data_IF_537724349488
#
_entry.id   IF_537724349488
#
_cell.length_a   1.000
_cell.length_b   1.000
_cell.length_c   1.000
_cell.angle_alpha   90.00
_cell.angle_beta   90.00
_cell.angle_gamma   90.00
#
_symmetry.space_group_name_H-M   'P 1'
#
loop_
_entity.id
_entity.type
_entity.pdbx_description
1 polymer ?
#
# COMPACT_ATOMS: atom_id res chain seq x y z
N UNK A 1 -22.62 -9.34 -20.37
CA UNK A 1 -21.59 -8.23 -20.65
C UNK A 1 -21.10 -9.14 -18.86
N UNK A 2 -19.27 -9.47 -18.82
CA UNK A 2 -18.61 -10.63 -18.18
C UNK A 2 -18.11 -9.09 -16.85
N UNK A 3 -18.43 -9.81 -16.05
CA UNK A 3 -18.05 -8.77 -14.34
C UNK A 3 -17.28 -9.52 -13.69
N UNK A 4 -16.29 -8.76 -13.10
CA UNK A 4 -15.28 -9.53 -12.51
C UNK A 4 -14.91 -8.28 -10.45
N UNK A 5 -14.65 -8.69 -10.00
CA UNK A 5 -13.87 -8.36 -8.93
C UNK A 5 -12.49 -7.99 -9.24
N UNK A 6 -11.62 -6.85 -9.06
CA UNK A 6 -10.30 -6.33 -9.14
C UNK A 6 -10.01 -5.69 -7.77
N UNK A 7 -9.58 -6.92 -6.85
CA UNK A 7 -8.60 -6.52 -5.58
C UNK A 7 -7.31 -6.56 -5.44
N UNK A 8 -6.09 -6.62 -4.21
CA UNK A 8 -4.76 -6.27 -4.72
C UNK A 8 -4.30 -6.74 -3.59
N UNK A 9 -2.80 -6.41 -2.70
CA UNK A 9 -1.98 -6.04 -1.50
C UNK A 9 -3.28 -5.88 -0.62
N UNK A 10 -3.31 -7.80 0.09
CA UNK A 10 -4.30 -7.67 1.21
C UNK A 10 -3.32 -8.18 2.48
N UNK A 11 -2.03 -8.33 1.88
CA UNK A 11 -1.30 -8.55 3.10
C UNK A 11 -1.64 -9.09 4.59
N UNK A 12 -2.40 -10.27 4.10
CA UNK A 12 -3.03 -10.79 5.05
C UNK A 12 -2.06 -11.65 6.31
N UNK A 13 -2.61 -10.91 7.52
CA UNK A 13 -1.51 -11.04 8.75
C UNK A 13 -0.37 -10.14 9.38
N UNK A 14 -0.73 -9.20 8.75
CA UNK A 14 -0.37 -7.39 8.59
C UNK A 14 -0.22 -7.48 9.76
N UNK A 15 1.02 -6.57 10.53
CA UNK A 15 1.15 -6.07 11.98
C UNK A 15 1.27 -4.48 11.85
N UNK A 16 0.48 -3.97 12.61
CA UNK A 16 1.06 -2.59 12.10
C UNK A 16 1.17 -1.99 13.61
N UNK A 17 2.67 -1.46 13.87
CA UNK A 17 3.05 -1.09 15.17
C UNK A 17 3.21 -2.07 16.06
N UNK A 18 3.07 -3.24 15.81
CA UNK A 18 3.01 -4.64 16.92
C UNK A 18 1.42 -5.16 16.56
N UNK A 19 0.54 -4.22 16.62
CA UNK A 19 -1.05 -4.41 16.65
C UNK A 19 -1.51 -5.24 14.99
N UNK A 20 -1.87 -6.26 15.42
CA UNK A 20 -2.77 -7.21 14.11
C UNK A 20 -3.66 -6.69 13.96
N UNK A 21 -3.49 -6.82 12.69
CA UNK A 21 -4.84 -5.62 11.65
C UNK A 21 -5.85 -7.42 11.17
N UNK A 22 -5.94 -8.52 11.54
CA UNK A 22 -6.07 -9.50 10.76
C UNK A 22 -7.66 -9.86 11.09
N UNK A 23 -8.72 -9.22 12.51
CA UNK A 23 -9.77 -9.32 12.28
C UNK A 23 -10.36 -8.14 11.51
N UNK A 24 -9.67 -7.21 11.46
CA UNK A 24 -9.93 -6.02 10.54
C UNK A 24 -9.52 -5.85 8.93
N UNK A 25 -8.87 -6.92 8.57
CA UNK A 25 -8.87 -7.99 7.28
C UNK A 25 -10.21 -8.41 7.07
N UNK A 26 -10.60 -9.45 7.99
CA UNK A 26 -11.42 -10.41 8.06
C UNK A 26 -12.64 -9.59 7.72
N UNK A 27 -13.42 -8.70 8.73
CA UNK A 27 -14.04 -7.57 8.91
C UNK A 27 -14.32 -7.07 7.23
N UNK A 28 -13.11 -6.36 6.27
CA UNK A 28 -13.35 -6.25 5.21
C UNK A 28 -13.43 -7.00 3.45
N UNK A 29 -12.95 -8.29 3.92
CA UNK A 29 -12.89 -9.41 2.90
C UNK A 29 -14.26 -10.24 3.31
N UNK A 30 -15.27 -10.15 4.11
CA UNK A 30 -16.35 -10.42 4.15
C UNK A 30 -17.65 -9.62 3.32
N UNK A 31 -17.35 -7.88 3.20
CA UNK A 31 -17.72 -7.00 2.43
C UNK A 31 -17.57 -7.60 0.85
N UNK A 32 -16.24 -7.78 0.53
CA UNK A 32 -15.39 -8.21 -0.86
C UNK A 32 -16.75 -9.86 -1.63
N UNK A 33 -17.17 -10.93 -0.27
CA UNK A 33 -17.84 -11.87 -0.87
C UNK A 33 -18.99 -11.56 -1.02
N UNK A 34 -19.38 -10.38 -0.27
CA UNK A 34 -20.81 -9.66 -0.24
C UNK A 34 -21.42 -9.06 -1.55
N UNK A 35 -19.97 -8.16 -2.09
CA UNK A 35 -20.03 -7.52 -3.13
C UNK A 35 -20.13 -8.25 -4.54
N UNK A 36 -19.79 -9.59 -4.74
CA UNK A 36 -19.14 -10.69 -5.38
C UNK A 36 -20.60 -11.03 -5.59
N UNK A 37 -21.44 -11.59 -4.20
CA UNK A 37 -22.94 -12.05 -4.84
C UNK A 37 -23.81 -10.92 -4.55
N UNK A 38 -23.84 -9.80 -4.21
CA UNK A 38 -24.88 -8.83 -5.29
C UNK A 38 -24.48 -8.19 -6.46
N UNK A 39 -23.62 -8.11 -6.61
CA UNK A 39 -23.31 -7.49 -8.23
C UNK A 39 -23.33 -9.17 -8.90
N UNK A 40 -23.14 -10.06 -8.85
CA UNK A 40 -23.17 -11.53 -9.75
C UNK A 40 -22.17 -12.04 -10.47
N UNK A 41 -20.91 -11.70 -9.93
CA UNK A 41 -19.77 -11.15 -10.75
C UNK A 41 -19.28 -12.76 -11.47
N UNK A 42 -18.43 -13.28 -12.19
CA UNK A 42 -18.13 -14.26 -13.02
C UNK A 42 -16.93 -14.64 -12.18
N UNK A 43 -15.81 -13.88 -11.72
CA UNK A 43 -14.94 -14.05 -11.20
C UNK A 43 -14.08 -13.04 -10.02
N UNK A 44 -13.46 -13.45 -8.89
CA UNK A 44 -12.22 -12.18 -8.34
C UNK A 44 -11.03 -12.43 -8.76
N UNK A 45 -10.68 -11.39 -8.97
CA UNK A 45 -8.95 -11.48 -9.51
C UNK A 45 -8.56 -10.43 -8.06
N UNK A 46 -7.59 -11.33 -7.88
CA UNK A 46 -6.30 -10.78 -6.18
C UNK A 46 -5.23 -10.85 -7.13
N UNK A 47 -4.82 -9.13 -7.62
CA UNK A 47 -3.60 -8.90 -8.31
C UNK A 47 -2.21 -8.69 -7.47
N UNK A 48 -1.84 -9.85 -6.33
CA UNK A 48 -0.67 -10.12 -5.63
C UNK A 48 -0.46 -9.51 -4.31
N UNK A 49 0.33 -9.52 -3.68
CA UNK A 49 0.58 -9.31 -2.18
C UNK A 49 -0.32 -9.81 -0.99
N UNK A 50 -0.82 -11.27 -1.31
CA UNK A 50 -1.65 -12.09 -0.49
C UNK A 50 -1.32 -11.78 1.08
N UNK A 51 -0.49 -12.04 1.27
CA UNK A 51 0.12 -12.53 2.55
C UNK A 51 1.19 -10.76 2.74
N UNK A 52 1.38 -10.59 4.32
CA UNK A 52 2.17 -9.81 4.59
C UNK A 52 4.05 -9.80 4.24
N UNK A 53 4.16 -11.47 4.60
CA UNK A 53 5.50 -12.28 4.59
C UNK A 53 5.77 -13.10 3.70
N UNK A 54 6.42 -13.74 3.07
CA UNK A 54 6.95 -14.90 2.71
C UNK A 54 6.52 -16.15 2.71
N UNK A 55 6.91 -15.86 4.85
CA UNK A 55 6.22 -16.81 5.46
C UNK A 55 5.50 -16.51 6.20
N UNK A 56 3.85 -16.70 6.17
CA UNK A 56 2.67 -16.42 6.93
C UNK A 56 2.22 -16.98 8.59
N UNK A 57 1.86 -16.29 9.15
CA UNK A 57 1.50 -16.81 10.21
C UNK A 57 0.58 -17.32 9.92
N UNK A 58 0.16 -19.12 11.26
CA UNK A 58 -0.96 -20.00 10.49
C UNK A 58 -2.22 -19.20 10.40
N UNK A 59 -2.29 -18.11 11.91
CA UNK A 59 -4.00 -17.69 11.43
C UNK A 59 -4.02 -17.53 9.70
N UNK A 60 -3.32 -16.79 9.61
CA UNK A 60 -2.82 -16.15 8.24
C UNK A 60 -3.61 -16.62 7.06
N UNK A 61 -3.08 -18.15 6.96
CA UNK A 61 -3.35 -19.28 6.05
C UNK A 61 -4.73 -19.37 6.61
N UNK A 62 -5.07 -19.60 7.71
CA UNK A 62 -6.27 -20.21 8.12
C UNK A 62 -7.66 -19.20 7.44
N UNK A 63 -7.39 -17.89 7.72
CA UNK A 63 -7.91 -16.70 7.10
C UNK A 63 -7.98 -16.99 5.27
N UNK A 64 -7.00 -16.89 5.16
CA UNK A 64 -7.20 -17.22 3.07
C UNK A 64 -8.41 -18.54 3.01
N UNK A 65 -7.67 -19.65 3.80
CA UNK A 65 -8.34 -20.54 3.07
C UNK A 65 -9.21 -20.88 3.60
N UNK A 66 -10.20 -20.11 4.68
CA UNK A 66 -11.80 -20.03 4.70
C UNK A 66 -12.32 -18.66 3.99
N UNK A 67 -11.31 -17.95 3.74
CA UNK A 67 -12.32 -16.97 2.56
C UNK A 67 -12.47 -17.53 1.05
N UNK A 68 -11.31 -18.61 1.02
CA UNK A 68 -11.12 -19.19 -0.58
C UNK A 68 -12.38 -20.10 -0.69
N UNK A 69 -12.60 -20.93 0.75
CA UNK A 69 -13.91 -21.62 0.83
C UNK A 69 -14.78 -21.46 0.27
N UNK A 70 -15.09 -20.37 0.76
CA UNK A 70 -16.80 -19.40 0.64
C UNK A 70 -16.90 -18.90 -0.58
N UNK A 71 -16.06 -18.62 -1.17
CA UNK A 71 -16.21 -18.03 -2.81
C UNK A 71 -16.19 -19.11 -3.77
N UNK A 72 -15.69 -20.53 -3.46
CA UNK A 72 -15.72 -21.71 -4.52
C UNK A 72 -16.62 -22.26 -4.03
N UNK A 73 -17.33 -22.51 -2.88
CA UNK A 73 -18.18 -23.49 -2.59
C UNK A 73 -19.67 -22.79 -2.05
N UNK A 74 -19.87 -21.73 -1.86
CA UNK A 74 -20.46 -20.83 -1.72
C UNK A 74 -21.56 -20.43 -2.96
N UNK A 75 -21.10 -19.26 -3.46
CA UNK A 75 -20.96 -18.67 -4.59
C UNK A 75 -20.88 -19.20 -5.98
N UNK A 76 -19.91 -20.24 -6.06
CA UNK A 76 -19.40 -21.28 -6.72
C UNK A 76 -18.50 -19.85 -8.24
N UNK A 77 -18.01 -19.07 -7.77
CA UNK A 77 -17.42 -18.10 -8.16
C UNK A 77 -15.31 -18.68 -8.01
N UNK A 78 -14.81 -18.69 -9.66
CA UNK A 78 -13.60 -19.05 -9.57
C UNK A 78 -12.67 -17.68 -8.85
N UNK A 79 -11.60 -17.89 -8.12
CA UNK A 79 -10.59 -16.87 -7.82
C UNK A 79 -9.18 -17.01 -8.13
N UNK A 80 -9.00 -15.96 -9.47
CA UNK A 80 -7.80 -16.15 -9.81
C UNK A 80 -6.43 -14.76 -9.16
N UNK A 81 -5.53 -15.76 -9.17
CA UNK A 81 -4.92 -14.92 -8.14
C UNK A 81 -3.57 -14.91 -8.47
N UNK A 82 -2.62 -14.21 -8.62
CA UNK A 82 -0.95 -14.18 -8.33
C UNK A 82 -0.33 -13.88 -7.44
N UNK A 83 1.06 -14.22 -7.19
CA UNK A 83 2.23 -13.67 -5.66
C UNK A 83 2.59 -12.33 -6.34
N UNK A 84 2.15 -11.29 -5.25
CA UNK A 84 3.24 -9.82 -5.20
C UNK A 84 4.83 -9.92 -4.50
N UNK A 85 5.25 -9.42 -3.96
CA UNK A 85 6.87 -9.00 -3.90
C UNK A 85 6.84 -9.68 -2.50
N UNK A 86 5.98 -9.38 -1.85
CA UNK A 86 5.85 -9.98 -0.09
C UNK A 86 5.46 -11.53 -0.22
N UNK A 87 4.76 -11.92 -1.05
CA UNK A 87 4.44 -13.69 -1.27
C UNK A 87 5.63 -14.54 -1.30
N UNK A 88 6.08 -15.60 -1.12
CA UNK A 88 6.84 -16.82 -1.61
C UNK A 88 5.71 -17.19 -3.01
N UNK A 89 6.40 -17.10 -4.27
CA UNK A 89 5.46 -17.73 -5.14
C UNK A 89 5.32 -19.06 -5.21
N UNK A 90 6.32 -19.61 -4.74
CA UNK A 90 6.75 -21.25 -4.68
C UNK A 90 5.89 -21.57 -3.78
N UNK A 91 5.84 -20.96 -2.38
CA UNK A 91 4.87 -21.47 -1.48
C UNK A 91 3.39 -21.24 -1.44
N UNK A 92 3.29 -19.79 -1.77
CA UNK A 92 1.88 -20.19 -2.54
C UNK A 92 1.31 -21.00 -3.55
N UNK A 93 1.96 -21.27 -4.00
CA UNK A 93 1.81 -21.89 -5.21
C UNK A 93 1.56 -23.72 -5.03
N UNK A 94 1.96 -23.71 -4.15
CA UNK A 94 1.60 -25.18 -3.26
C UNK A 94 0.07 -25.80 -3.39
N UNK A 95 0.33 -26.99 -4.50
CA UNK A 95 -1.31 -26.84 -4.68
C UNK A 95 -1.95 -26.45 -5.67
N UNK A 96 -1.38 -25.58 -5.87
CA UNK A 96 -2.03 -24.98 -7.23
C UNK A 96 -3.24 -25.55 -8.19
N UNK A 97 -2.48 -26.87 -8.57
CA UNK A 97 -2.82 -27.64 -9.47
C UNK A 97 -4.17 -28.89 -9.57
N UNK A 98 -3.97 -28.84 -7.73
CA UNK A 98 -4.96 -29.60 -6.96
C UNK A 98 -6.24 -28.28 -7.01
N UNK A 99 -5.69 -27.07 -6.88
CA UNK A 99 -7.15 -26.07 -6.68
C UNK A 99 -7.72 -25.47 -7.56
N UNK A 100 -6.87 -25.71 -8.91
CA UNK A 100 -7.42 -25.44 -10.09
C UNK A 100 -8.93 -25.84 -10.54
N UNK A 101 -8.66 -27.05 -9.75
CA UNK A 101 -9.94 -27.81 -10.47
C UNK A 101 -11.06 -27.62 -9.03
N UNK A 102 -11.27 -27.00 -8.57
CA UNK A 102 -11.98 -26.50 -6.85
C UNK A 102 -11.80 -24.88 -7.36
N UNK A 103 -11.81 -24.31 -8.60
CA UNK A 103 -12.28 -22.80 -8.53
C UNK A 103 -11.03 -22.20 -8.14
N UNK A 104 -9.82 -22.43 -7.58
CA UNK A 104 -9.07 -21.63 -7.35
C UNK A 104 -7.86 -21.60 -8.27
N UNK A 105 -7.01 -20.56 -8.70
CA UNK A 105 -6.36 -20.48 -9.75
C UNK A 105 -5.25 -19.52 -8.96
N UNK A 106 -3.82 -20.81 -9.35
CA UNK A 106 -2.66 -19.00 -8.54
C UNK A 106 -1.70 -19.25 -9.73
N UNK A 107 -1.75 -17.96 -10.27
CA UNK A 107 -0.77 -18.34 -11.22
C UNK A 107 0.66 -17.29 -10.86
N UNK A 108 1.24 -18.33 -10.37
CA UNK A 108 2.50 -17.62 -9.89
C UNK A 108 3.74 -18.47 -10.52
N UNK A 109 4.01 -18.74 -11.51
CA UNK A 109 4.84 -19.29 -12.79
C UNK A 109 4.87 -18.50 -14.13
N UNK A 110 6.25 -17.59 -13.98
CA UNK A 110 6.10 -16.55 -15.03
C UNK A 110 6.68 -17.76 -16.18
N UNK A 111 6.90 -18.99 -16.44
CA UNK A 111 7.01 -19.47 -17.75
C UNK A 111 5.91 -19.80 -18.25
N UNK A 112 4.34 -19.95 -17.73
CA UNK A 112 3.26 -19.92 -17.59
C UNK A 112 2.60 -18.67 -18.11
N UNK A 113 3.26 -17.76 -18.07
CA UNK A 113 2.44 -15.95 -18.31
C UNK A 113 1.70 -16.07 -19.97
N UNK A 114 2.13 -17.22 -20.70
CA UNK A 114 1.73 -17.62 -22.02
C UNK A 114 -0.04 -18.54 -21.91
N UNK A 115 -0.13 -19.07 -20.59
CA UNK A 115 -1.63 -19.56 -20.26
C UNK A 115 -2.52 -19.26 -19.76
N UNK A 116 -3.64 -18.62 -20.09
CA UNK A 116 -4.58 -18.16 -19.50
C UNK A 116 -5.31 -18.86 -18.67
N UNK A 117 -6.29 -18.29 -18.09
CA UNK A 117 -7.76 -19.17 -17.16
C UNK A 117 -8.92 -18.63 -17.97
N UNK A 118 -9.28 -19.79 -18.67
CA UNK A 118 -10.45 -19.11 -19.17
C UNK A 118 -12.02 -19.46 -18.28
N UNK A 119 -12.87 -18.37 -18.24
CA UNK A 119 -13.96 -18.30 -17.37
C UNK A 119 -15.02 -18.27 -18.38
N UNK A 120 -15.82 -18.58 -17.97
CA UNK A 120 -16.98 -18.93 -19.17
C UNK A 120 -18.18 -18.00 -18.62
N UNK A 121 -18.88 -17.13 -19.05
CA UNK A 121 -19.99 -15.91 -18.58
C UNK A 121 -21.09 -16.83 -19.78
N UNK A 122 -21.88 -16.00 -19.17
CA UNK A 122 -22.87 -15.30 -19.90
C UNK A 122 -23.39 -14.75 -21.25
N UNK A 123 -21.97 -13.87 -21.53
CA UNK A 123 -22.02 -13.30 -22.14
C UNK A 123 -20.57 -14.08 -23.60
N UNK A 124 -20.09 -15.06 -22.91
CA UNK A 124 -18.94 -15.99 -23.42
C UNK A 124 -17.84 -15.89 -22.82
N UNK A 125 -16.76 -16.45 -22.94
CA UNK A 125 -15.50 -16.65 -22.50
C UNK A 125 -14.41 -15.11 -22.30
N UNK A 126 -13.49 -15.39 -21.32
CA UNK A 126 -13.08 -14.08 -21.02
C UNK A 126 -11.55 -14.68 -20.54
N UNK A 127 -10.56 -14.17 -21.05
CA UNK A 127 -9.43 -14.83 -20.18
C UNK A 127 -8.60 -14.24 -19.66
N UNK A 128 -8.11 -14.59 -18.55
CA UNK A 128 -7.19 -13.97 -17.77
C UNK A 128 -5.71 -14.47 -17.57
N UNK A 129 -4.81 -13.38 -18.02
CA UNK A 129 -3.23 -13.42 -17.96
C UNK A 129 -2.93 -13.17 -16.78
N UNK A 130 -1.63 -13.87 -16.00
CA UNK A 130 -1.03 -13.61 -14.81
C UNK A 130 0.41 -13.67 -14.89
N UNK A 131 0.70 -12.26 -14.69
CA UNK A 131 2.09 -12.10 -14.27
C UNK A 131 2.74 -11.55 -12.85
N UNK A 132 2.78 -12.51 -12.18
CA UNK A 132 3.60 -12.53 -11.07
C UNK A 132 4.86 -11.63 -11.13
N UNK A 133 4.63 -10.92 -9.74
CA UNK A 133 6.28 -10.28 -9.26
C UNK A 133 7.23 -10.76 -10.03
N UNK A 134 8.30 -10.40 -10.38
CA UNK A 134 8.90 -11.45 -11.06
C UNK A 134 10.69 -9.87 -10.39
N UNK A 135 11.77 -10.81 -10.93
CA UNK A 135 13.18 -10.09 -11.19
C UNK A 135 13.20 -10.51 -12.40
N UNK A 136 14.35 -9.32 -12.85
CA UNK A 136 15.09 -9.48 -14.11
C UNK A 136 16.18 -10.49 -14.61
N UNK A 137 16.39 -10.88 -13.42
CA UNK A 137 17.11 -12.42 -13.70
C UNK A 137 16.26 -13.68 -13.76
N UNK A 138 15.43 -14.11 -13.01
CA UNK A 138 14.36 -15.07 -12.82
C UNK A 138 14.26 -15.05 -14.58
N UNK A 139 13.81 -14.15 -15.26
CA UNK A 139 13.20 -13.69 -16.18
C UNK A 139 14.21 -14.30 -17.57
N UNK A 140 15.52 -14.26 -17.10
CA UNK A 140 16.81 -14.23 -18.04
C UNK A 140 16.92 -15.90 -18.08
N UNK A 141 16.84 -16.65 -16.91
CA UNK A 141 16.77 -17.49 -16.61
C UNK A 141 16.19 -18.71 -16.96
N UNK A 142 14.40 -18.39 -16.50
CA UNK A 142 13.32 -19.38 -17.43
C UNK A 142 13.51 -19.13 -18.99
N UNK A 143 14.00 -17.84 -19.57
CA UNK A 143 13.78 -17.83 -20.91
C UNK A 143 15.06 -17.97 -21.65
N UNK A 144 16.05 -17.60 -21.40
CA UNK A 144 17.08 -17.08 -21.98
C UNK A 144 17.23 -16.32 -22.56
N UNK A 145 16.95 -15.10 -22.25
CA UNK A 145 16.60 -13.75 -22.94
C UNK A 145 17.55 -12.67 -22.37
N UNK A 146 17.92 -11.82 -22.94
CA UNK A 146 19.16 -10.55 -22.87
C UNK A 146 18.50 -9.66 -21.79
N UNK A 147 17.73 -10.00 -21.28
CA UNK A 147 16.85 -8.83 -20.45
C UNK A 147 17.75 -7.84 -19.35
N UNK A 148 17.67 -6.76 -19.04
CA UNK A 148 18.55 -6.15 -17.92
C UNK A 148 17.93 -5.31 -16.71
N UNK A 149 16.51 -4.39 -17.09
CA UNK A 149 16.02 -4.19 -16.41
C UNK A 149 14.24 -4.29 -16.17
N UNK A 150 13.72 -4.07 -14.60
CA UNK A 150 12.48 -4.48 -14.86
C UNK A 150 11.12 -4.29 -15.81
N UNK A 151 11.46 -3.08 -16.30
CA UNK A 151 10.94 -2.65 -17.93
C UNK A 151 11.00 -3.73 -18.90
N UNK A 152 12.59 -3.95 -19.44
CA UNK A 152 12.22 -5.49 -20.12
C UNK A 152 11.82 -6.95 -20.12
N UNK A 153 12.19 -6.85 -18.42
CA UNK A 153 11.76 -8.06 -18.37
C UNK A 153 10.32 -8.53 -18.11
N UNK A 154 9.36 -7.29 -18.08
CA UNK A 154 7.92 -7.39 -17.56
C UNK A 154 7.24 -6.58 -19.52
N UNK A 155 7.75 -6.27 -19.79
CA UNK A 155 7.94 -6.02 -21.35
C UNK A 155 7.42 -7.49 -22.12
N UNK A 156 8.76 -7.88 -21.95
CA UNK A 156 8.78 -9.64 -22.56
C UNK A 156 7.82 -10.43 -22.28
N UNK A 157 7.66 -10.56 -20.85
CA UNK A 157 6.27 -11.25 -20.04
C UNK A 157 5.05 -10.76 -20.66
N UNK A 158 4.70 -9.72 -20.83
CA UNK A 158 3.40 -9.16 -21.12
C UNK A 158 2.95 -9.24 -22.51
N UNK A 159 4.33 -8.75 -23.74
CA UNK A 159 4.43 -9.37 -25.15
C UNK A 159 4.23 -11.09 -25.19
N UNK A 160 4.50 -11.97 -24.61
CA UNK A 160 4.11 -13.05 -24.20
C UNK A 160 2.74 -13.49 -24.36
N UNK A 161 2.62 -13.48 -23.09
CA UNK A 161 0.73 -12.71 -22.72
C UNK A 161 0.07 -12.34 -24.18
N UNK A 162 0.20 -11.25 -24.59
CA UNK A 162 -0.65 -10.52 -25.78
C UNK A 162 -0.43 -11.35 -27.07
N UNK A 163 0.85 -12.10 -27.15
CA UNK A 163 0.78 -12.85 -28.54
C UNK A 163 0.03 -14.35 -28.13
N UNK A 164 -0.02 -14.77 -27.00
CA UNK A 164 -1.25 -15.72 -26.60
C UNK A 164 -2.76 -15.55 -26.42
N UNK A 165 -3.03 -14.30 -26.79
CA UNK A 165 -4.40 -14.29 -26.60
C UNK A 165 -5.27 -14.88 -27.81
N UNK A 166 -6.33 -15.39 -27.62
CA UNK A 166 -7.49 -15.73 -28.69
C UNK A 166 -8.16 -14.18 -29.49
N UNK A 167 -7.81 -14.54 -30.47
CA UNK A 167 -8.60 -13.00 -31.41
C UNK A 167 -10.17 -13.52 -31.04
N UNK A 168 -11.06 -11.96 -30.99
CA UNK A 168 -12.33 -11.85 -30.41
C UNK A 168 -12.67 -12.50 -29.18
N UNK A 169 -11.76 -12.89 -28.17
CA UNK A 169 -11.83 -13.45 -26.62
C UNK A 169 -11.45 -11.88 -25.84
N UNK A 170 -12.16 -11.28 -25.10
CA UNK A 170 -11.30 -10.45 -24.06
C UNK A 170 -10.44 -11.22 -23.26
N UNK A 171 -9.64 -9.86 -22.95
CA UNK A 171 -8.67 -10.23 -22.31
C UNK A 171 -8.14 -9.27 -21.24
N UNK A 172 -8.22 -10.12 -20.02
CA UNK A 172 -7.65 -9.27 -18.85
C UNK A 172 -5.93 -10.26 -18.08
N UNK A 173 -5.29 -9.08 -18.27
CA UNK A 173 -3.88 -9.21 -17.30
C UNK A 173 -3.51 -8.81 -16.33
N UNK A 174 -3.67 -9.62 -15.57
CA UNK A 174 -3.29 -9.25 -13.91
C UNK A 174 -1.90 -9.29 -13.71
N UNK A 175 -1.62 -7.96 -13.27
CA UNK A 175 -0.06 -8.08 -12.77
C UNK A 175 0.43 -7.51 -11.58
N UNK A 176 1.15 -7.71 -10.92
CA UNK A 176 1.98 -6.95 -9.82
C UNK A 176 3.51 -6.38 -10.19
N UNK A 177 3.42 -4.78 -10.52
CA UNK A 177 4.16 -4.17 -10.76
C UNK A 177 4.38 -2.83 -10.44
N UNK A 178 5.43 -1.84 -10.68
CA UNK A 178 5.28 -0.52 -10.48
C UNK A 178 5.27 0.06 -11.67
N UNK A 179 4.49 0.50 -12.38
CA UNK A 179 4.39 1.55 -13.44
C UNK A 179 4.75 3.43 -13.09
N UNK A 180 5.64 3.90 -13.84
CA UNK A 180 6.58 4.34 -13.63
C UNK A 180 5.46 5.87 -13.54
N UNK A 181 5.39 6.71 -12.78
CA UNK A 181 4.81 7.99 -12.35
C UNK A 181 3.65 7.84 -11.54
N UNK A 182 3.47 6.66 -10.90
CA UNK A 182 1.74 6.44 -10.25
C UNK A 182 2.52 6.69 -9.06
N UNK A 183 1.29 7.12 -8.12
CA UNK A 183 1.84 7.46 -6.82
C UNK A 183 2.18 6.35 -5.82
N UNK A 184 3.41 6.58 -4.73
CA UNK A 184 3.28 5.63 -3.86
C UNK A 184 2.60 6.34 -2.57
N UNK A 185 2.57 5.01 -1.52
CA UNK A 185 2.67 5.81 0.14
C UNK A 185 3.80 4.89 1.31
N UNK A 186 4.10 5.21 1.95
CA UNK A 186 4.78 4.80 2.75
C UNK A 186 4.85 3.24 3.48
N UNK A 187 4.25 2.54 3.28
CA UNK A 187 3.55 1.33 3.53
C UNK A 187 4.18 0.34 2.49
N UNK A 188 4.47 0.53 1.59
CA UNK A 188 4.80 -0.36 0.15
C UNK A 188 6.53 -0.37 0.20
N UNK A 189 6.75 -1.77 -0.12
CA UNK A 189 7.95 -1.67 -0.01
C UNK A 189 9.26 -0.93 -1.26
N UNK A 190 9.86 -0.25 -0.48
CA UNK A 190 10.89 0.59 -1.74
C UNK A 190 11.43 -0.99 -2.06
N UNK A 191 11.78 -1.23 -3.31
CA UNK A 191 12.27 -2.65 -3.76
C UNK A 191 13.77 -1.63 -4.15
N UNK A 192 13.51 -0.92 -5.06
CA UNK A 192 15.04 -0.46 -5.38
C UNK A 192 15.32 1.47 -4.74
N UNK A 193 16.54 1.84 -5.26
CA UNK A 193 16.87 3.32 -4.54
C UNK A 193 17.07 3.67 -6.38
N UNK A 194 16.13 4.90 -6.15
CA UNK A 194 16.69 5.41 -7.89
C UNK A 194 15.31 5.02 -8.80
N UNK A 195 14.41 4.28 -8.35
CA UNK A 195 12.87 3.58 -9.05
C UNK A 195 13.68 2.74 -10.36
N UNK A 196 14.60 1.91 -9.88
CA UNK A 196 15.05 0.99 -10.96
C UNK A 196 13.84 -0.04 -11.14
N UNK A 197 12.82 -0.12 -10.28
CA UNK A 197 12.11 -1.05 -10.17
C UNK A 197 11.01 -1.13 -11.02
N UNK A 198 11.13 -0.03 -11.83
CA UNK A 198 9.65 1.47 -12.39
C UNK A 198 9.37 0.62 -13.93
N UNK A 199 8.41 0.26 -14.54
CA UNK A 199 8.05 -0.27 -15.67
C UNK A 199 6.83 0.44 -16.55
N UNK A 200 7.07 0.22 -17.68
CA UNK A 200 6.14 1.42 -18.89
C UNK A 200 4.60 0.31 -18.59
N UNK A 201 3.64 1.30 -19.06
CA UNK A 201 2.42 0.95 -19.21
C UNK A 201 2.48 0.43 -20.79
N UNK A 202 3.07 1.00 -21.25
CA UNK A 202 3.32 0.77 -22.95
C UNK A 202 2.86 -0.74 -23.12
N UNK A 203 3.46 -1.56 -22.92
CA UNK A 203 3.18 -3.57 -23.53
C UNK A 203 2.22 -3.60 -22.75
N UNK A 204 1.12 -3.04 -22.05
CA UNK A 204 0.23 -3.44 -20.88
C UNK A 204 -1.39 -2.74 -21.97
N UNK A 205 -1.14 -2.07 -22.66
CA UNK A 205 -2.13 -1.16 -23.24
C UNK A 205 -2.87 -2.20 -24.25
N UNK A 206 -2.78 -3.12 -24.37
CA UNK A 206 -2.47 -4.42 -25.72
C UNK A 206 -4.62 -5.06 -25.06
N UNK A 207 -4.59 -4.98 -23.50
CA UNK A 207 -5.72 -6.14 -23.10
C UNK A 207 -6.64 -4.66 -22.80
N UNK A 208 -8.02 -5.63 -22.59
CA UNK A 208 -9.32 -5.26 -22.68
C UNK A 208 -9.35 -4.28 -21.00
N UNK A 209 -8.13 -5.01 -19.95
CA UNK A 209 -8.08 -4.60 -18.71
C UNK A 209 -6.87 -5.12 -18.38
N UNK A 210 -6.54 -4.44 -17.44
CA UNK A 210 -5.08 -4.35 -16.72
C UNK A 210 -5.38 -4.24 -15.10
N UNK A 211 -5.24 -5.38 -14.33
CA UNK A 211 -5.32 -5.82 -12.22
C UNK A 211 -4.05 -5.21 -12.34
N UNK A 212 -3.74 -4.38 -11.76
CA UNK A 212 -2.38 -4.07 -10.88
C UNK A 212 -2.52 -4.06 -9.40
N UNK A 213 -1.83 -4.74 -9.01
CA UNK A 213 -1.31 -4.33 -7.27
C UNK A 213 -0.14 -4.18 -7.35
N UNK A 214 0.22 -3.91 -6.33
CA UNK A 214 1.75 -3.66 -5.65
C UNK A 214 1.69 -2.12 -4.83
N UNK A 215 0.76 -0.86 -5.37
CA UNK A 215 0.68 0.37 -4.99
C UNK A 215 -0.39 0.13 -4.57
N UNK A 216 -0.68 0.75 -2.90
CA UNK A 216 -2.01 0.85 -2.39
C UNK A 216 -2.45 1.70 -2.53
N UNK A 217 -2.84 2.75 -3.12
CA UNK A 217 -3.60 3.83 -3.30
C UNK A 217 -4.21 3.26 -4.62
N UNK A 218 -5.66 3.10 -4.98
CA UNK A 218 -6.39 2.88 -6.06
C UNK A 218 -6.59 4.13 -6.58
N UNK A 219 -5.96 4.43 -8.03
CA UNK A 219 -5.37 4.83 -9.05
C UNK A 219 -5.36 4.32 -10.66
N UNK A 220 -4.87 4.53 -11.77
CA UNK A 220 -4.58 4.37 -12.79
C UNK A 220 -3.58 5.39 -13.10
N UNK A 221 -2.99 4.24 -14.38
CA UNK A 221 -1.89 4.90 -14.79
C UNK A 221 -1.65 4.53 -16.54
N UNK A 222 -1.47 5.99 -17.04
CA UNK A 222 -1.32 5.26 -18.90
C UNK A 222 -2.54 5.41 -19.41
N UNK A 223 -3.37 4.73 -19.35
CA UNK A 223 -4.60 4.64 -19.64
C UNK A 223 -5.61 4.18 -18.58
N UNK A 224 -7.07 4.24 -18.88
CA UNK A 224 -8.06 4.20 -17.67
C UNK A 224 -8.19 2.58 -17.21
N UNK A 225 -8.46 1.95 -18.20
CA UNK A 225 -8.27 0.32 -18.16
C UNK A 225 -6.95 -0.19 -17.60
N UNK A 226 -5.57 0.35 -16.93
CA UNK A 226 -4.77 0.15 -16.42
C UNK A 226 -4.74 0.35 -15.32
N UNK A 227 -5.25 -0.49 -14.29
CA UNK A 227 -5.86 0.28 -12.64
C UNK A 227 -4.79 -0.62 -11.64
N UNK A 228 -4.71 -0.08 -10.46
CA UNK A 228 -4.36 -0.37 -9.22
C UNK A 228 -5.49 -0.34 -8.20
N UNK A 229 -5.73 -1.28 -7.72
CA UNK A 229 -7.29 -1.88 -7.04
C UNK A 229 -6.45 -0.76 -5.67
N UNK A 230 -5.51 -0.77 -5.07
CA UNK A 230 -5.44 -0.30 -3.77
C UNK A 230 -5.22 -2.07 -2.75
N UNK A 231 -5.17 -1.44 -1.48
CA UNK A 231 -4.87 -2.36 -0.51
C UNK A 231 -6.89 -2.54 0.15
N UNK A 232 -6.42 -3.56 1.04
CA UNK A 232 -7.94 -3.71 1.10
C UNK A 232 -8.14 -2.57 2.69
N UNK A 233 -7.19 -2.39 3.39
CA UNK A 233 -7.33 -1.03 4.58
C UNK A 233 -5.92 -0.55 4.39
N UNK A 234 -5.71 0.60 5.08
CA UNK A 234 -5.11 1.83 4.94
C UNK A 234 -3.94 0.85 5.85
N UNK A 235 -2.54 1.22 5.33
CA UNK A 235 -1.24 0.69 6.23
C UNK A 235 -0.29 1.17 6.07
N UNK A 236 -0.51 2.52 6.56
CA UNK A 236 0.46 3.53 6.79
C UNK A 236 -0.27 5.29 7.18
N UNK A 237 -0.15 5.53 7.56
CA UNK A 237 -0.96 6.92 7.96
C UNK A 237 -0.65 8.13 6.62
N UNK A 238 0.11 7.70 5.60
CA UNK A 238 -0.04 8.27 4.55
C UNK A 238 -1.17 7.95 3.69
N UNK A 239 -1.70 6.77 4.30
CA UNK A 239 -3.14 6.44 3.15
C UNK A 239 -4.06 7.08 3.66
N UNK A 240 -4.15 7.82 5.15
CA UNK A 240 -5.82 8.14 5.50
C UNK A 240 -6.56 8.99 4.88
N UNK A 241 -6.20 9.59 3.80
CA UNK A 241 -6.95 10.03 2.99
C UNK A 241 -7.32 9.08 1.91
N UNK A 242 -6.94 8.11 1.63
CA UNK A 242 -7.32 6.98 0.70
C UNK A 242 -8.35 6.29 0.79
N UNK A 243 -9.34 6.26 -0.18
CA UNK A 243 -10.60 5.35 -0.09
C UNK A 243 -10.69 4.08 -0.57
N UNK A 244 -10.54 3.45 0.25
CA UNK A 244 -10.28 1.63 0.40
C UNK A 244 -11.39 1.29 -0.34
N UNK A 245 -11.18 0.34 -1.19
CA UNK A 245 -12.61 -0.50 -1.68
C UNK A 245 -11.83 -1.71 -3.15
N UNK A 246 -12.52 -2.24 -3.90
CA UNK A 246 -12.30 -3.37 -4.57
C UNK A 246 -12.90 -2.61 -5.72
N UNK A 247 -12.65 -2.66 -7.15
CA UNK A 247 -13.02 -2.18 -8.63
C UNK A 247 -13.93 -3.06 -9.23
N UNK A 248 -15.50 -2.78 -9.27
CA UNK A 248 -16.02 -3.73 -9.91
C UNK A 248 -15.62 -3.01 -11.47
N UNK A 249 -15.13 -4.33 -12.18
CA UNK A 249 -14.79 -3.91 -13.78
C UNK A 249 -15.98 -4.79 -14.73
N UNK A 250 -16.52 -4.63 -15.35
CA UNK A 250 -17.92 -4.96 -16.77
C UNK A 250 -16.64 -4.62 -17.80
N UNK A 251 -16.69 -5.97 -18.79
CA UNK A 251 -16.51 -5.94 -19.84
C UNK A 251 -17.51 -6.37 -20.72
N UNK A 252 -18.13 -5.30 -21.59
CA UNK A 252 -19.06 -5.73 -23.04
C UNK A 252 -18.62 -5.42 -24.10
N UNK A 253 -19.70 -5.42 -25.43
CA UNK A 253 -19.46 -5.22 -26.55
C UNK A 253 -19.62 -3.65 -26.79
N UNK A 254 -19.74 -2.89 -25.98
CA UNK A 254 -19.56 -1.25 -25.51
C UNK A 254 -17.86 -0.72 -25.26
N UNK A 255 -17.30 -1.76 -24.68
CA UNK A 255 -15.52 -1.76 -23.87
C UNK A 255 -15.86 -2.11 -22.73
N UNK A 256 -14.77 -1.82 -21.81
CA UNK A 256 -14.54 -1.96 -20.96
C UNK A 256 -15.08 -0.96 -19.78
N UNK A 257 -16.04 -0.67 -18.40
CA UNK A 257 -16.57 0.14 -17.99
C UNK A 257 -15.65 -0.40 -16.19
N UNK A 258 -16.04 0.18 -15.50
CA UNK A 258 -15.63 -0.11 -14.19
C UNK A 258 -16.11 1.11 -12.93
N UNK A 259 -16.20 0.40 -11.85
CA UNK A 259 -16.65 0.93 -10.61
C UNK A 259 -15.65 0.87 -9.33
N UNK A 260 -16.10 2.26 -8.43
CA UNK A 260 -14.79 1.48 -7.41
C UNK A 260 -16.30 1.26 -5.91
N UNK A 261 -16.15 0.01 -5.93
CA UNK A 261 -16.90 -0.35 -4.17
C UNK A 261 -16.39 -0.49 -2.83
N UNK A 262 -16.69 1.25 -2.10
CA UNK A 262 -15.61 0.96 -1.06
C UNK A 262 -16.06 0.15 0.06
N UNK A 263 -14.46 -0.45 0.30
CA UNK A 263 -14.47 -1.08 1.48
C UNK A 263 -14.95 -0.15 3.14
N UNK A 264 -15.57 -0.51 4.29
CA UNK A 264 -15.95 0.37 5.21
C UNK A 264 -14.79 -0.50 6.75
N UNK A 265 -14.00 0.02 7.07
CA UNK A 265 -13.10 -0.46 7.78
C UNK A 265 -13.74 -0.66 8.94
N UNK A 266 -13.42 -1.41 10.04
CA UNK A 266 -14.05 -1.54 11.56
C UNK A 266 -13.66 -0.35 12.03
N UNK A 267 -12.32 -0.28 11.87
CA UNK A 267 -11.34 1.17 12.68
C UNK A 267 -10.65 1.33 11.51
N UNK A 268 -10.34 2.82 11.07
CA UNK A 268 -10.40 4.12 10.40
C UNK A 268 -8.34 4.20 10.75
N UNK A 269 -8.07 4.91 9.70
CA UNK A 269 -6.74 5.25 10.13
C UNK A 269 -6.80 6.71 10.08
N UNK A 270 -7.00 7.80 11.39
CA UNK A 270 -7.46 8.84 10.87
C UNK A 270 -6.03 9.49 11.82
N UNK A 271 -5.99 11.50 11.16
CA UNK A 271 -4.84 12.26 11.81
C UNK A 271 -5.80 12.92 12.21
N UNK A 272 -5.35 13.63 13.80
CA UNK A 272 -5.89 14.07 14.35
C UNK A 272 -4.81 15.12 14.70
N UNK A 273 -5.53 16.63 14.77
CA UNK A 273 -4.62 17.39 15.10
C UNK A 273 -4.98 19.05 15.87
N UNK A 274 -4.61 19.05 17.09
CA UNK A 274 -4.67 20.31 17.91
C UNK A 274 -4.08 20.22 19.52
N UNK A 275 -4.01 21.31 20.32
CA UNK A 275 -3.42 20.76 21.96
C UNK A 275 -3.95 19.84 22.11
N UNK A 276 -3.18 19.13 23.01
CA UNK A 276 -3.10 17.87 23.46
C UNK A 276 -4.58 18.03 24.62
N UNK A 277 -4.74 19.12 25.22
CA UNK A 277 -6.21 19.41 25.77
C UNK A 277 -7.39 19.88 24.98
N UNK A 278 -7.37 19.62 23.67
CA UNK A 278 -8.62 20.27 22.60
C UNK A 278 -8.99 18.40 22.37
N UNK A 279 -7.81 17.66 22.12
CA UNK A 279 -7.97 15.79 21.48
C UNK A 279 -8.46 15.43 22.94
N UNK A 280 -8.09 15.41 24.13
CA UNK A 280 -8.87 14.97 24.92
C UNK A 280 -9.99 15.40 25.17
N UNK A 281 -10.52 16.16 25.04
CA UNK A 281 -12.10 16.75 25.12
C UNK A 281 -12.74 15.72 24.10
N UNK A 282 -12.49 16.09 22.97
CA UNK A 282 -12.97 15.38 21.71
C UNK A 282 -13.01 13.89 21.96
N UNK A 283 -11.97 13.47 22.29
CA UNK A 283 -12.12 12.03 22.16
C UNK A 283 -13.12 11.43 23.42
N UNK A 284 -13.23 12.35 24.23
CA UNK A 284 -14.60 11.70 25.68
C UNK A 284 -15.92 11.51 24.32
N UNK A 285 -16.45 12.27 23.45
CA UNK A 285 -17.35 11.78 22.82
C UNK A 285 -17.02 11.65 21.15
N UNK A 286 -16.33 11.61 20.51
CA UNK A 286 -15.91 10.60 19.51
C UNK A 286 -16.36 9.43 19.19
N UNK A 287 -17.17 9.00 18.21
CA UNK A 287 -17.98 8.07 18.21
C UNK A 287 -16.69 7.06 17.43
N UNK A 288 -15.67 7.57 17.11
CA UNK A 288 -14.86 6.73 16.30
C UNK A 288 -13.50 6.39 17.17
N UNK A 289 -13.67 6.63 18.34
CA UNK A 289 -12.52 6.48 19.51
C UNK A 289 -11.89 5.40 19.35
N UNK A 290 -12.32 4.40 18.22
CA UNK A 290 -10.99 3.23 18.66
C UNK A 290 -10.52 3.29 17.39
N UNK A 291 -10.64 3.87 16.38
CA UNK A 291 -9.96 4.36 15.33
C UNK A 291 -8.55 4.52 15.78
N UNK A 292 -7.27 3.80 14.64
CA UNK A 292 -6.08 4.39 14.71
C UNK A 292 -5.52 5.22 14.60
N UNK A 293 -5.00 6.02 15.50
CA UNK A 293 -4.88 7.50 15.32
C UNK A 293 -3.56 7.37 15.49
N UNK A 294 -2.92 8.70 14.39
CA UNK A 294 -1.90 9.78 14.73
C UNK A 294 -2.01 10.83 14.96
N UNK A 295 -1.88 11.45 16.58
CA UNK A 295 -1.77 12.45 16.86
C UNK A 295 -0.95 13.81 16.67
N UNK A 296 -0.99 14.47 16.03
CA UNK A 296 -0.40 15.92 15.63
C UNK A 296 -0.62 16.94 16.89
N UNK A 297 0.55 17.21 17.59
CA UNK A 297 -0.06 18.30 18.82
C UNK A 297 0.93 19.36 18.50
N UNK A 298 -0.19 20.53 18.25
CA UNK A 298 -0.15 22.16 18.16
C UNK A 298 0.89 22.61 19.93
N UNK A 299 0.69 21.79 20.85
CA UNK A 299 1.45 22.45 21.74
C UNK A 299 2.59 23.26 21.70
N UNK A 300 2.68 24.41 22.51
CA UNK A 300 4.14 25.17 22.38
C UNK A 300 4.89 24.95 23.63
N UNK A 301 4.12 24.40 24.60
CA UNK A 301 5.18 23.76 25.86
C UNK A 301 5.12 22.46 26.37
N UNK A 302 5.84 22.13 27.02
CA UNK A 302 6.20 20.31 27.34
C UNK A 302 5.15 19.83 28.03
N UNK A 303 4.77 18.51 27.66
CA UNK A 303 3.53 18.03 27.69
C UNK A 303 4.17 16.62 28.71
N UNK A 304 3.24 16.42 29.92
CA UNK A 304 3.36 15.44 30.74
C UNK A 304 2.33 14.60 29.82
N UNK A 305 3.86 13.27 29.53
CA UNK A 305 2.93 11.70 29.14
C UNK A 305 1.66 12.04 27.93
N UNK A 306 1.84 12.90 27.43
CA UNK A 306 0.64 13.14 26.21
C UNK A 306 0.57 11.73 25.50
N UNK A 307 1.31 10.72 25.13
CA UNK A 307 0.31 9.48 24.89
C UNK A 307 -0.59 8.48 25.73
N UNK A 308 -0.06 8.70 27.12
CA UNK A 308 -1.02 8.28 28.13
C UNK A 308 -2.24 9.05 28.35
N UNK A 309 -2.37 9.74 28.30
CA UNK A 309 -3.68 10.74 27.92
C UNK A 309 -4.42 10.62 26.92
N UNK A 310 -4.08 10.69 26.08
CA UNK A 310 -4.59 10.24 24.28
C UNK A 310 -4.38 9.10 24.39
N UNK A 311 -4.47 8.11 24.91
CA UNK A 311 -4.60 7.28 25.50
C UNK A 311 -6.01 6.44 25.98
N UNK A 312 -6.06 7.20 26.67
CA UNK A 312 -7.11 7.16 27.94
C UNK A 312 -8.81 7.47 26.90
N UNK A 313 -9.01 8.54 26.09
CA UNK A 313 -10.15 8.52 24.98
C UNK A 313 -9.99 8.26 23.89
N UNK A 314 -8.55 7.50 23.15
CA UNK A 314 -8.22 7.31 22.05
C UNK A 314 -7.26 5.85 22.11
N UNK A 315 -8.07 4.73 22.51
CA UNK A 315 -7.13 3.97 23.49
C UNK A 315 -6.27 3.13 21.86
N UNK A 316 -6.70 3.62 20.51
CA UNK A 316 -6.13 3.28 19.55
C UNK A 316 -4.73 3.89 18.82
N UNK A 317 -4.17 5.04 19.98
CA UNK A 317 -3.27 6.41 19.59
C UNK A 317 -2.26 5.30 19.30
N UNK A 318 -1.69 5.40 18.19
CA UNK A 318 -0.60 5.06 17.35
C UNK A 318 0.28 5.53 17.40
N UNK A 319 0.52 7.11 16.73
CA UNK A 319 1.60 7.16 16.79
C UNK A 319 1.29 8.65 17.19
N UNK A 320 2.67 9.72 17.60
CA UNK A 320 2.61 11.39 18.23
C UNK A 320 3.34 12.38 17.72
N UNK A 321 2.61 12.96 16.52
CA UNK A 321 3.64 14.02 16.38
C UNK A 321 4.08 15.50 16.62
N UNK A 322 4.97 16.04 17.37
CA UNK A 322 4.80 17.26 17.46
C UNK A 322 5.21 18.72 16.53
N UNK A 323 4.30 19.54 15.89
CA UNK A 323 4.76 19.97 14.79
C UNK A 323 5.58 21.15 14.63
N UNK A 324 5.96 21.68 15.75
CA UNK A 324 6.88 22.46 16.28
C UNK A 324 8.22 21.84 16.01
N UNK A 325 8.31 20.58 15.98
CA UNK A 325 10.00 19.34 15.99
C UNK A 325 10.20 18.97 14.30
N UNK A 326 9.05 19.33 13.55
CA UNK A 326 8.79 18.84 12.56
C UNK A 326 9.85 19.90 11.15
N UNK A 327 11.42 19.04 11.52
CA UNK A 327 12.16 19.70 10.40
C UNK A 327 11.35 19.55 8.92
N UNK A 328 10.58 20.61 8.40
CA UNK A 328 9.93 20.33 6.76
C UNK A 328 11.13 19.89 5.74
N UNK A 329 10.12 18.77 5.19
CA UNK A 329 11.23 18.11 3.96
C UNK A 329 11.98 18.71 3.16
N UNK A 330 12.09 19.63 2.79
CA UNK A 330 12.24 20.59 2.22
C UNK A 330 13.20 21.86 2.12
N UNK A 331 13.64 22.63 3.61
CA UNK A 331 14.23 23.06 3.85
C UNK A 331 15.61 22.77 3.84
N UNK A 332 16.42 22.56 3.04
CA UNK A 332 18.01 22.12 2.69
C UNK A 332 18.63 22.83 4.22
N UNK A 333 19.66 22.70 4.68
CA UNK A 333 20.40 22.86 5.85
C UNK A 333 21.19 23.53 5.16
N UNK A 334 20.73 25.24 4.56
CA UNK A 334 21.61 26.22 4.33
C UNK A 334 22.80 26.48 5.21
N UNK A 335 23.59 25.54 6.36
CA UNK A 335 24.27 25.85 7.13
C UNK A 335 25.56 26.22 6.12
N UNK A 336 25.57 27.72 5.87
CA UNK A 336 27.02 28.60 5.61
C UNK A 336 27.48 29.02 6.51
N UNK A 337 28.36 27.91 7.05
CA UNK A 337 29.17 27.61 7.96
C UNK A 337 30.02 28.61 8.07
N UNK A 338 30.04 29.73 7.22
CA UNK A 338 31.28 30.81 7.43
C UNK A 338 31.72 30.85 8.62
N UNK A 339 33.21 30.76 8.88
CA UNK A 339 33.59 30.83 10.19
C UNK A 339 33.82 31.48 10.90
N UNK A 340 32.79 32.89 10.79
CA UNK A 340 32.71 34.26 11.53
C UNK A 340 31.48 34.38 11.90
N UNK A 341 30.45 33.55 12.20
CA UNK A 341 29.04 33.77 12.83
C UNK A 341 29.59 33.31 14.06
N UNK A 342 28.59 34.32 14.88
CA UNK A 342 28.87 34.14 16.60
C UNK A 342 27.63 32.77 16.85
N UNK A 343 28.08 31.67 17.55
CA UNK A 343 27.15 30.44 18.21
C UNK A 343 25.74 30.88 18.49
N UNK A 344 25.64 31.78 19.00
CA UNK A 344 24.56 32.27 19.69
C UNK A 344 23.51 32.91 18.13
N UNK A 345 24.22 33.52 17.42
CA UNK A 345 23.52 33.52 15.93
C UNK A 345 22.69 32.30 15.06
N UNK A 346 24.00 31.11 15.34
CA UNK A 346 23.64 29.96 14.83
C UNK A 346 22.97 28.93 15.23
N UNK A 347 22.94 29.36 16.82
CA UNK A 347 21.41 28.72 17.62
C UNK A 347 20.03 29.38 17.02
N UNK A 348 20.49 30.69 17.05
CA UNK A 348 18.84 31.84 16.95
C UNK A 348 18.24 31.24 15.60
N UNK A 349 19.29 31.18 14.06
CA UNK A 349 19.08 30.84 13.29
C UNK A 349 18.38 29.43 12.80
N UNK A 350 19.13 28.33 13.59
CA UNK A 350 18.51 27.24 13.56
C UNK A 350 17.12 26.97 14.74
N UNK A 351 16.97 27.82 15.67
CA UNK A 351 16.01 28.33 16.76
C UNK A 351 14.87 28.42 15.63
N UNK A 352 15.12 29.42 14.99
CA UNK A 352 13.88 29.89 13.96
C UNK A 352 13.71 29.49 12.53
N UNK A 353 14.60 28.01 12.18
CA UNK A 353 14.08 27.40 11.31
C UNK A 353 13.22 26.42 11.58
N UNK A 354 13.85 25.89 13.07
CA UNK A 354 13.21 24.60 13.40
C UNK A 354 11.53 25.08 13.88
N UNK A 355 11.56 25.72 14.73
CA UNK A 355 10.04 26.58 15.69
C UNK A 355 9.08 27.22 14.54
N UNK A 356 9.94 27.48 13.95
CA UNK A 356 9.13 28.94 13.08
C UNK A 356 8.94 30.46 13.74
N UNK A 357 9.01 30.82 15.12
CA UNK A 357 9.29 31.66 15.72
C UNK A 357 10.05 32.24 16.07
N UNK A 358 10.91 33.60 16.50
CA UNK A 358 11.70 33.79 17.29
C UNK A 358 12.46 33.89 18.92
N UNK A 359 13.22 33.52 19.04
CA UNK A 359 13.49 33.39 20.84
C UNK A 359 12.62 34.51 21.31
N UNK A 360 11.81 33.89 22.46
CA UNK A 360 11.64 35.25 23.43
C UNK A 360 13.14 35.68 24.34
N UNK A 361 12.97 36.63 24.76
CA UNK A 361 13.62 37.47 25.60
C UNK A 361 14.11 36.58 26.84
N UNK A 362 13.51 35.44 27.64
CA UNK A 362 13.74 34.48 28.67
C UNK A 362 14.72 33.71 28.16
N UNK A 363 14.04 32.79 26.70
CA UNK A 363 14.93 32.01 26.22
C UNK A 363 16.15 32.11 25.50
N UNK A 364 16.57 33.53 24.92
CA UNK A 364 17.25 33.99 24.31
C UNK A 364 18.96 34.22 25.70
N UNK A 365 17.71 35.00 26.72
CA UNK A 365 18.99 34.85 27.59
C UNK A 365 19.47 33.61 28.57
N UNK A 366 18.10 32.38 28.65
CA UNK A 366 18.84 31.26 28.72
C UNK A 366 20.20 30.72 27.83
N UNK A 367 20.21 30.96 26.64
CA UNK A 367 20.92 30.26 25.25
C UNK A 367 22.03 30.77 25.58
N UNK A 368 22.21 32.07 25.91
CA UNK A 368 23.23 32.89 26.14
C UNK A 368 24.13 32.70 27.81
N UNK A 369 23.58 32.34 28.46
CA UNK A 369 23.53 31.74 29.45
C UNK A 369 24.32 30.38 29.46
N UNK A 370 23.90 29.19 28.68
CA UNK A 370 24.38 27.97 28.29
C UNK A 370 25.89 28.23 27.54
N UNK A 371 25.98 29.01 26.67
CA UNK A 371 26.96 28.86 26.01
C UNK A 371 28.22 29.43 26.20
N UNK A 372 28.04 30.25 27.31
CA UNK A 372 28.72 31.14 28.11
C UNK A 372 29.80 29.97 29.27
N UNK A 373 28.35 28.81 30.04
CA UNK A 373 28.66 28.22 30.65
C UNK A 373 29.64 26.76 29.60
N UNK A 374 29.00 26.60 28.52
CA UNK A 374 30.00 25.79 27.93
C UNK A 374 31.20 26.13 27.58
N UNK A 375 31.41 27.37 27.33
CA UNK A 375 33.17 27.96 26.86
C UNK A 375 33.64 27.72 28.30
N UNK A 376 33.12 28.07 28.94
CA UNK A 376 34.19 28.48 30.59
C UNK A 376 34.58 26.96 30.64
N UNK A 377 33.34 25.61 30.46
CA UNK A 377 33.39 24.17 30.83
C UNK A 377 34.94 24.24 30.02
N UNK A 378 35.25 24.46 28.48
CA UNK A 378 36.17 23.74 27.75
C UNK A 378 37.22 24.55 27.86
N UNK A 379 37.24 26.11 28.53
CA UNK A 379 38.62 26.57 28.71
C UNK A 379 39.20 26.46 30.24
N UNK A 380 38.21 25.39 31.17
CA UNK A 380 38.92 25.00 32.12
C UNK A 380 39.51 23.47 32.25
N UNK A 381 39.57 23.38 30.69
CA UNK A 381 40.34 21.76 30.74
C UNK A 381 41.46 21.75 30.11
N UNK A 382 42.21 23.22 29.91
CA UNK A 382 43.49 23.42 29.87
C UNK A 382 44.50 23.40 30.94
#
# INVERSE_FOLDING_TARGET
MAKFLHTSDWHIGRLFQNISLLDDQLHVLKQIHRYAAEHQVDALVVAGDIYDRSVPPADAVDALNAFLARFTEELSIPVIMISGNHDSAKRLRFGAQFMSGAGVHILGDIRKVATPVEVQTQTGAIQFFGIPYHDPVEVREAFDVEVKTYDEAHTHLAELAAQARSADVPAVLISHCFIDGAEESDSERRLSIGGADRVSYQSLQSFDYVALGHLHAPQYKGAEHIRYSGSLLKYSFSEHKQRKGVTLVEIGEQGTSWEHLPLIPRRDMRVIEGTLAELVEQGRSDPHADDYILARLTDKQDLLEPMAQLRQVYPNTLELERTQFSVSHGSQLVADVSAKRSEDLVFKDFFTQVMGDELTEEQNKLLLEVINEAQAAMEGQE
#
